data_IF_924888674593
#
_entry.id   IF_924888674593
#
_cell.length_a   1.000
_cell.length_b   1.000
_cell.length_c   1.000
_cell.angle_alpha   90.00
_cell.angle_beta   90.00
_cell.angle_gamma   90.00
#
_symmetry.space_group_name_H-M   'P 1'
#
loop_
_entity.id
_entity.type
_entity.pdbx_description
1 polymer ?
#
# COMPACT_ATOMS: atom_id res chain seq x y z
N UNK A 1 -6.16 2.12 13.31
CA UNK A 1 -5.97 2.54 11.74
C UNK A 1 -4.59 3.23 11.37
N UNK A 2 -3.90 2.16 10.37
CA UNK A 2 -2.25 2.43 10.25
C UNK A 2 -2.37 2.92 8.78
N UNK A 3 -1.76 3.91 8.50
CA UNK A 3 -1.25 5.13 7.94
C UNK A 3 -0.47 4.82 7.01
N UNK A 4 0.43 4.69 6.27
CA UNK A 4 1.97 4.50 5.32
C UNK A 4 2.07 5.45 4.21
N UNK A 5 2.82 6.86 4.30
CA UNK A 5 2.65 7.33 3.58
C UNK A 5 4.54 7.14 2.47
N UNK A 6 4.21 6.64 1.26
CA UNK A 6 5.20 5.93 0.33
C UNK A 6 5.04 7.06 -0.51
N UNK A 7 4.49 8.62 -0.70
CA UNK A 7 4.79 8.76 -1.52
C UNK A 7 6.30 9.76 -2.31
N UNK A 8 6.91 9.88 -3.29
CA UNK A 8 8.16 9.90 -3.36
C UNK A 8 8.97 9.28 -3.42
N UNK A 9 9.07 7.78 -3.16
CA UNK A 9 9.82 6.84 -2.70
C UNK A 9 9.46 5.77 -3.46
N UNK A 10 11.48 5.56 -4.42
CA UNK A 10 11.16 4.30 -5.12
C UNK A 10 11.34 2.54 -5.08
N UNK A 11 10.66 1.90 -5.41
CA UNK A 11 10.54 0.17 -5.73
C UNK A 11 12.05 0.37 -5.24
N UNK A 12 11.85 -0.98 -4.02
CA UNK A 12 11.44 -1.56 -3.56
C UNK A 12 10.63 -0.88 -1.85
N UNK A 13 11.13 0.00 -1.82
CA UNK A 13 10.43 0.67 -0.42
C UNK A 13 9.05 1.31 -0.27
N UNK A 14 8.39 1.36 -1.25
CA UNK A 14 6.99 1.27 -0.36
C UNK A 14 6.29 0.12 -0.40
N UNK A 15 7.09 -0.83 -1.22
CA UNK A 15 6.43 -2.47 -0.82
C UNK A 15 6.81 -3.02 0.75
N UNK A 16 8.23 -2.72 1.13
CA UNK A 16 8.95 -2.93 2.48
C UNK A 16 8.09 -2.41 3.28
N UNK A 17 7.71 -1.37 3.29
CA UNK A 17 6.87 -0.05 4.43
C UNK A 17 5.72 -1.16 4.74
N UNK A 18 4.99 -1.44 3.62
CA UNK A 18 3.72 -2.30 3.84
C UNK A 18 3.48 -3.03 3.95
N UNK A 19 4.48 -3.94 3.94
CA UNK A 19 4.74 -5.54 4.36
C UNK A 19 4.91 -5.31 6.08
N UNK A 20 5.70 -4.11 6.29
CA UNK A 20 5.92 -4.36 7.86
C UNK A 20 4.68 -3.21 8.57
N UNK A 21 3.94 -2.45 7.85
CA UNK A 21 2.63 -2.47 8.46
C UNK A 21 1.41 -3.15 8.62
N UNK A 22 1.51 -4.10 7.58
CA UNK A 22 0.11 -5.08 7.72
C UNK A 22 0.66 -5.84 8.31
N UNK A 23 1.71 -6.45 8.58
CA UNK A 23 2.90 -7.21 9.99
C UNK A 23 2.18 -6.83 11.52
N UNK A 24 2.14 -5.47 11.55
CA UNK A 24 2.17 -5.02 12.98
C UNK A 24 0.52 -4.35 13.33
N UNK A 25 -0.02 -3.99 12.31
CA UNK A 25 -1.32 -3.47 12.31
C UNK A 25 -2.41 -4.54 12.74
N UNK A 26 -3.29 -4.38 13.50
CA UNK A 26 -4.48 -5.28 14.01
C UNK A 26 -5.91 -5.44 12.97
N UNK A 27 -5.24 -3.83 12.10
CA UNK A 27 -6.72 -3.64 11.61
C UNK A 27 -6.42 -3.36 10.12
N UNK A 28 -6.94 -2.21 9.25
CA UNK A 28 -6.99 -1.92 7.87
C UNK A 28 -5.86 -1.23 7.84
N UNK A 29 -5.11 -1.54 6.70
CA UNK A 29 -3.68 -0.38 6.58
C UNK A 29 -4.00 0.48 5.42
N UNK A 30 -3.84 2.02 5.37
CA UNK A 30 -3.89 2.85 4.06
C UNK A 30 -2.31 3.17 3.71
N UNK A 31 -2.16 2.87 2.65
CA UNK A 31 -1.22 3.09 2.09
C UNK A 31 -1.30 4.58 0.81
N UNK A 32 -0.71 5.26 1.04
CA UNK A 32 -0.30 6.20 0.21
C UNK A 32 0.76 6.34 -0.96
N UNK A 33 0.62 5.89 -2.43
CA UNK A 33 2.05 6.01 -3.40
C UNK A 33 1.36 6.79 -4.47
N UNK A 34 2.52 7.36 -5.28
CA UNK A 34 2.46 8.47 -6.14
C UNK A 34 2.95 7.70 -7.41
N UNK A 35 2.57 6.88 -7.68
CA UNK A 35 3.31 6.22 -8.78
C UNK A 35 2.66 4.72 -8.72
N UNK A 36 2.63 4.35 -10.75
CA UNK A 36 2.00 2.62 -10.99
C UNK A 36 2.89 1.77 -10.70
N UNK A 37 4.23 1.91 -10.72
CA UNK A 37 5.37 0.14 -10.02
C UNK A 37 5.08 0.73 -8.58
N UNK A 38 4.64 0.98 -7.74
CA UNK A 38 4.86 0.95 -6.11
C UNK A 38 3.09 0.33 -6.12
N UNK A 39 2.27 0.61 -6.66
CA UNK A 39 0.95 0.67 -5.96
C UNK A 39 0.98 -0.49 -6.61
N UNK A 40 0.72 -1.15 -8.43
CA UNK A 40 0.78 -2.51 -8.57
C UNK A 40 1.74 -4.02 -7.78
N UNK A 41 2.87 -3.61 -7.01
CA UNK A 41 3.82 -4.30 -6.53
C UNK A 41 2.81 -4.53 -5.03
N UNK A 42 2.49 -3.27 -4.53
CA UNK A 42 1.39 -3.53 -3.40
C UNK A 42 0.62 -4.24 -3.53
N UNK A 43 -0.13 -4.14 -4.62
CA UNK A 43 -1.55 -4.95 -4.84
C UNK A 43 -1.31 -6.40 -5.09
N UNK A 44 -0.09 -6.66 -5.98
CA UNK A 44 0.52 -8.45 -5.73
C UNK A 44 0.61 -8.45 -4.68
N UNK A 45 1.19 -8.13 -3.50
CA UNK A 45 1.56 -8.31 -2.09
C UNK A 45 0.02 -8.44 -1.10
N UNK A 46 -0.91 -7.67 -1.28
CA UNK A 46 -2.04 -8.53 -0.59
C UNK A 46 -2.50 -9.81 -1.18
N UNK A 47 -2.64 -9.76 -2.98
CA UNK A 47 -2.95 -10.92 -3.26
C UNK A 47 -2.52 -11.92 -2.88
N UNK A 48 -1.00 -12.08 -2.21
CA UNK A 48 -0.32 -13.43 -2.12
C UNK A 48 -0.15 -13.44 -0.73
N UNK A 49 -1.24 -12.59 0.15
CA UNK A 49 -1.50 -12.63 1.75
C UNK A 49 -2.97 -12.99 2.16
N UNK A 50 -3.62 -13.20 0.82
CA UNK A 50 -5.16 -13.82 1.01
C UNK A 50 -5.81 -12.14 1.37
N UNK A 51 -4.94 -11.18 1.19
CA UNK A 51 -6.37 -9.85 2.10
C UNK A 51 -6.95 -9.39 0.70
N UNK A 52 -7.73 -8.17 1.31
CA UNK A 52 -8.87 -7.39 0.03
C UNK A 52 -7.73 -5.84 0.22
N UNK A 53 -7.84 -5.43 -1.08
CA UNK A 53 -7.71 -4.34 -1.31
C UNK A 53 -8.21 -2.94 -2.27
N UNK A 54 -8.53 -1.93 -1.65
CA UNK A 54 -9.32 -1.09 -2.35
C UNK A 54 -8.35 -0.07 -2.81
N UNK A 55 -8.37 0.24 -4.37
CA UNK A 55 -7.45 1.50 -4.37
C UNK A 55 -8.42 2.68 -5.19
N UNK A 56 -8.08 3.73 -4.55
CA UNK A 56 -8.43 5.03 -5.18
C UNK A 56 -7.49 5.90 -5.64
N UNK A 57 -7.80 6.82 -6.66
CA UNK A 57 -6.97 7.90 -7.18
C UNK A 57 -7.12 9.00 -7.05
N UNK A 58 -6.70 10.07 -6.54
CA UNK A 58 -6.65 11.73 -6.66
C UNK A 58 -6.04 12.46 -7.21
N UNK A 59 -5.89 12.99 -8.42
CA UNK A 59 -4.43 13.92 -8.79
C UNK A 59 -3.05 13.45 -8.81
N UNK A 60 -3.17 12.09 -9.23
CA UNK A 60 -1.88 11.02 -9.43
C UNK A 60 -1.45 10.42 -7.89
N UNK A 61 -2.37 10.56 -6.85
CA UNK A 61 -1.75 9.85 -5.65
C UNK A 61 -2.87 8.36 -5.83
N UNK A 62 -2.21 7.50 -5.53
CA UNK A 62 -2.96 6.22 -5.59
C UNK A 62 -3.27 6.07 -3.75
N UNK A 63 -4.41 6.30 -3.26
CA UNK A 63 -4.81 5.51 -2.08
C UNK A 63 -5.15 3.97 -2.23
N UNK A 64 -4.23 3.21 -1.45
CA UNK A 64 -4.79 1.97 -0.98
C UNK A 64 -5.01 1.34 0.08
N UNK A 65 -6.33 0.89 0.24
CA UNK A 65 -6.69 0.51 1.31
C UNK A 65 -6.75 -1.06 1.60
N UNK A 66 -5.94 -1.59 3.13
CA UNK A 66 -5.73 -2.84 3.03
C UNK A 66 -6.69 -3.54 4.40
N UNK A 67 -7.42 -4.81 3.76
CA UNK A 67 -8.03 -5.21 5.09
C UNK A 67 -8.23 -6.44 5.21
#
# INVERSE_FOLDING_TARGET
MTTVDARGLSCPEPLMMTQAAVKKADGPVTVLVDSVIPRDNILKFVKKTKKEAEVTEDNGVYTIVIS
#
